data_IF_708401089201
#
_entry.id   IF_708401089201
#
_cell.length_a   1.000
_cell.length_b   1.000
_cell.length_c   1.000
_cell.angle_alpha   90.00
_cell.angle_beta   90.00
_cell.angle_gamma   90.00
#
_symmetry.space_group_name_H-M   'P 1'
#
loop_
_entity.id
_entity.type
_entity.pdbx_description
1 polymer ?
#
# COMPACT_ATOMS: atom_id res chain seq x y z
N UNK A 1 -60.21 71.33 49.73
CA UNK A 1 -58.93 71.01 48.67
C UNK A 1 -57.98 69.70 48.89
N UNK A 2 -58.36 68.65 48.63
CA UNK A 2 -57.64 67.83 49.30
C UNK A 2 -57.15 66.66 47.88
N UNK A 3 -56.35 66.20 47.80
CA UNK A 3 -56.22 65.24 46.52
C UNK A 3 -56.23 63.73 47.25
N UNK A 4 -56.79 62.82 46.89
CA UNK A 4 -56.56 62.08 47.11
C UNK A 4 -55.55 60.93 46.90
N UNK A 5 -54.70 60.43 46.47
CA UNK A 5 -54.16 59.23 45.86
C UNK A 5 -54.30 57.88 46.31
N UNK A 6 -54.95 57.39 45.13
CA UNK A 6 -55.06 55.71 44.95
C UNK A 6 -53.78 55.14 44.88
N UNK A 7 -53.41 54.03 45.55
CA UNK A 7 -51.97 52.69 45.66
C UNK A 7 -52.59 52.30 44.51
N UNK A 8 -51.94 51.82 43.55
CA UNK A 8 -51.75 50.83 42.16
C UNK A 8 -51.44 49.66 43.04
N UNK A 9 -52.07 48.49 43.01
CA UNK A 9 -51.76 47.23 43.82
C UNK A 9 -50.89 46.93 42.57
N UNK A 10 -50.25 46.53 42.36
CA UNK A 10 -48.82 45.83 41.31
C UNK A 10 -48.49 44.27 41.84
N UNK A 11 -50.16 43.71 41.10
CA UNK A 11 -49.47 41.68 41.06
C UNK A 11 -48.32 41.22 40.62
N UNK A 12 -47.28 41.01 41.17
CA UNK A 12 -45.95 40.49 40.46
C UNK A 12 -46.29 38.84 40.65
N UNK A 13 -46.75 38.54 39.29
CA UNK A 13 -46.42 37.10 38.61
C UNK A 13 -44.79 36.63 39.20
N UNK A 14 -44.80 35.67 39.72
CA UNK A 14 -43.51 35.22 39.85
C UNK A 14 -43.40 34.01 39.13
N UNK A 15 -42.94 34.46 38.07
CA UNK A 15 -42.69 32.89 36.68
C UNK A 15 -41.40 32.10 37.28
N UNK A 16 -41.71 30.83 37.38
CA UNK A 16 -40.55 29.73 37.45
C UNK A 16 -39.80 29.51 36.02
N UNK A 17 -38.91 30.18 35.70
CA UNK A 17 -38.55 29.69 34.40
C UNK A 17 -37.70 28.74 35.03
N UNK A 18 -37.76 27.24 34.52
CA UNK A 18 -37.29 26.40 34.69
C UNK A 18 -35.81 26.26 33.98
N UNK A 19 -34.32 26.71 34.48
CA UNK A 19 -33.83 26.58 33.00
C UNK A 19 -33.33 25.24 32.70
N UNK A 20 -33.79 24.90 32.07
CA UNK A 20 -33.38 22.84 31.52
C UNK A 20 -31.67 23.39 31.11
N UNK A 21 -30.92 22.77 32.40
CA UNK A 21 -29.85 23.02 31.91
C UNK A 21 -29.18 21.79 30.67
N UNK A 22 -29.20 22.14 30.09
CA UNK A 22 -28.73 20.91 28.76
C UNK A 22 -27.53 20.80 29.32
N UNK A 23 -26.75 19.61 30.07
CA UNK A 23 -25.21 19.15 30.41
C UNK A 23 -25.14 18.61 29.24
N UNK A 24 -24.31 19.29 28.23
CA UNK A 24 -23.98 18.62 27.22
C UNK A 24 -22.81 18.02 27.55
N UNK A 25 -22.90 16.78 27.83
CA UNK A 25 -21.62 15.77 28.82
C UNK A 25 -20.86 16.22 27.11
N UNK A 26 -19.86 16.71 26.96
CA UNK A 26 -18.32 17.24 26.52
C UNK A 26 -17.67 15.72 26.38
N UNK A 27 -17.97 14.59 25.95
CA UNK A 27 -17.19 13.42 26.15
C UNK A 27 -15.50 14.14 25.48
N UNK A 28 -15.06 14.52 26.32
CA UNK A 28 -13.65 14.56 26.21
C UNK A 28 -13.07 13.21 25.77
N UNK A 29 -12.62 13.21 24.72
CA UNK A 29 -11.95 11.94 24.17
C UNK A 29 -10.40 11.80 24.99
N UNK A 30 -10.31 11.01 25.80
CA UNK A 30 -9.30 11.15 26.33
C UNK A 30 -8.10 10.03 25.51
N UNK A 31 -7.80 11.00 24.49
CA UNK A 31 -6.58 10.63 23.86
C UNK A 31 -5.58 9.50 24.73
N UNK A 32 -5.63 8.59 25.11
CA UNK A 32 -4.54 7.55 25.79
C UNK A 32 -3.51 7.29 24.61
N UNK A 33 -2.41 8.93 24.65
CA UNK A 33 -1.16 8.50 23.83
C UNK A 33 -0.39 7.44 24.51
N UNK A 34 -0.76 6.32 24.89
CA UNK A 34 -0.11 4.95 24.84
C UNK A 34 -0.57 3.93 24.45
N UNK A 35 -1.19 4.10 23.74
CA UNK A 35 -1.73 2.90 22.72
C UNK A 35 -0.82 2.12 21.72
N UNK A 36 0.06 1.74 21.68
CA UNK A 36 0.57 1.11 20.73
C UNK A 36 0.15 1.20 19.28
N UNK A 37 0.91 1.10 17.86
CA UNK A 37 -0.22 0.76 16.40
C UNK A 37 0.11 -0.88 16.05
N UNK A 38 -0.66 -1.23 15.72
CA UNK A 38 -0.97 -2.61 14.95
C UNK A 38 -1.06 -2.81 14.09
N UNK A 39 -0.64 -3.48 13.17
CA UNK A 39 -0.81 -3.60 11.81
C UNK A 39 -1.97 -5.19 11.37
N UNK A 40 -2.26 -5.35 10.34
CA UNK A 40 -2.49 -6.81 9.76
C UNK A 40 -2.42 -5.92 8.00
N UNK A 41 -2.29 -7.71 7.80
CA UNK A 41 -2.49 -7.86 6.25
C UNK A 41 -3.07 -8.65 5.79
N UNK A 42 -3.53 -7.96 4.61
CA UNK A 42 -4.39 -8.48 3.12
C UNK A 42 -3.21 -8.86 2.04
N UNK A 43 -4.00 -9.94 1.67
CA UNK A 43 -3.50 -10.62 0.60
C UNK A 43 -4.66 -10.69 -0.71
N UNK A 44 -4.69 -10.31 -1.61
CA UNK A 44 -5.06 -11.03 -2.73
C UNK A 44 -5.54 -12.01 -3.35
N UNK A 45 -6.12 -12.86 -3.59
CA UNK A 45 -6.53 -14.39 -4.61
C UNK A 45 -5.55 -13.64 -5.78
N UNK A 46 -5.15 -15.08 -6.05
CA UNK A 46 -3.99 -14.81 -7.14
C UNK A 46 -4.97 -14.99 -8.45
N UNK A 47 -5.04 -14.05 -9.15
CA UNK A 47 -5.88 -13.89 -10.02
C UNK A 47 -5.55 -14.49 -11.49
N UNK A 48 -5.93 -14.89 -12.25
CA UNK A 48 -5.84 -15.47 -13.61
C UNK A 48 -5.05 -14.00 -14.67
N UNK A 49 -4.12 -14.19 -15.21
CA UNK A 49 -3.68 -13.20 -16.32
C UNK A 49 -3.05 -14.05 -17.06
N UNK A 50 -3.61 -12.73 -18.59
CA UNK A 50 -3.71 -13.38 -19.77
C UNK A 50 -2.24 -12.88 -19.91
N UNK A 51 -0.90 -13.97 -20.05
CA UNK A 51 0.49 -14.16 -20.29
C UNK A 51 0.65 -15.12 -20.81
N UNK A 52 1.58 -15.05 -21.43
CA UNK A 52 2.26 -16.40 -22.46
C UNK A 52 3.64 -16.42 -20.94
N UNK A 53 3.68 -17.83 -20.84
CA UNK A 53 4.99 -18.21 -20.34
C UNK A 53 5.87 -19.32 -20.81
N UNK A 54 7.23 -19.73 -20.13
CA UNK A 54 7.72 -20.26 -20.95
C UNK A 54 6.79 -22.07 -21.27
N UNK A 55 7.42 -22.35 -22.64
CA UNK A 55 6.45 -23.55 -22.90
C UNK A 55 6.30 -24.88 -21.72
N UNK A 56 5.24 -25.34 -22.20
CA UNK A 56 4.47 -25.77 -21.14
C UNK A 56 3.67 -24.69 -19.75
N UNK A 57 4.07 -24.06 -19.88
CA UNK A 57 2.98 -22.67 -18.41
C UNK A 57 2.19 -21.69 -18.78
N UNK A 58 1.90 -22.16 -19.60
CA UNK A 58 0.31 -21.30 -20.19
C UNK A 58 -0.51 -20.89 -19.46
N UNK A 59 -1.30 -19.59 -18.85
CA UNK A 59 -2.15 -19.19 -18.20
C UNK A 59 -1.25 -19.10 -16.59
N UNK A 60 -0.24 -18.65 -16.56
CA UNK A 60 0.16 -18.18 -15.11
C UNK A 60 -0.49 -17.13 -14.59
N UNK A 61 -0.70 -17.99 -13.00
CA UNK A 61 -1.31 -16.89 -12.15
C UNK A 61 -0.79 -15.78 -11.61
N UNK A 62 -1.46 -14.37 -11.51
CA UNK A 62 -0.80 -13.33 -10.67
C UNK A 62 -0.29 -13.58 -9.30
N UNK A 63 0.66 -12.48 -9.10
CA UNK A 63 1.44 -12.68 -7.58
C UNK A 63 0.15 -12.43 -6.69
N UNK A 64 0.39 -13.01 -5.43
CA UNK A 64 -0.60 -12.31 -4.29
C UNK A 64 0.10 -10.85 -3.96
N UNK A 65 -0.53 -9.76 -3.77
CA UNK A 65 -0.26 -8.30 -3.34
C UNK A 65 -1.06 -8.24 -2.63
N UNK A 66 -0.03 -7.41 -1.65
CA UNK A 66 -0.45 -7.24 -0.55
C UNK A 66 -1.02 -5.50 -0.08
N UNK A 67 -2.10 -6.00 0.60
CA UNK A 67 -2.23 -3.99 1.35
C UNK A 67 -2.34 -4.44 2.77
N UNK A 68 -1.35 -3.61 3.59
CA UNK A 68 -1.18 -3.40 5.18
C UNK A 68 -2.43 -2.42 5.64
N UNK A 69 -2.97 -2.56 6.67
CA UNK A 69 -3.45 -1.76 7.45
C UNK A 69 -2.77 -1.54 8.63
N UNK A 70 -2.53 -0.67 8.87
CA UNK A 70 -1.44 0.32 9.98
C UNK A 70 -2.68 0.69 11.16
N UNK A 71 -2.88 0.41 12.32
CA UNK A 71 -4.07 1.31 12.56
C UNK A 71 -3.92 1.65 14.47
N UNK A 72 -4.02 2.59 14.86
CA UNK A 72 -4.68 2.32 16.38
C UNK A 72 -5.67 1.96 17.07
N UNK A 73 -6.49 3.00 18.37
CA UNK A 73 -7.36 2.84 18.75
C UNK A 73 -8.84 2.45 17.60
N UNK A 74 -9.05 3.94 16.76
CA UNK A 74 -9.65 4.25 16.21
C UNK A 74 -9.71 4.39 14.97
N UNK A 75 -8.69 5.15 14.43
CA UNK A 75 -7.78 5.69 12.86
C UNK A 75 -7.04 4.52 12.58
N UNK A 76 -6.87 4.46 11.28
CA UNK A 76 -5.89 3.45 10.30
C UNK A 76 -5.71 4.51 8.83
N UNK A 77 -4.65 3.47 8.80
CA UNK A 77 -4.00 3.99 7.46
C UNK A 77 -3.97 2.97 6.57
N UNK A 78 -4.33 2.60 5.47
CA UNK A 78 -3.98 1.60 4.26
C UNK A 78 -3.17 2.32 3.59
N UNK A 79 -2.26 0.79 3.65
CA UNK A 79 -0.96 0.90 2.83
C UNK A 79 -1.17 0.22 1.57
N UNK A 80 -1.27 0.91 0.11
CA UNK A 80 -1.28 -0.09 -1.24
C UNK A 80 -2.81 -0.81 -1.82
N UNK A 81 -3.91 -0.31 -2.65
CA UNK A 81 -5.09 -0.82 -2.62
C UNK A 81 -5.06 -1.60 -3.63
N UNK A 82 -4.67 -2.57 -3.97
CA UNK A 82 -5.15 -3.78 -5.17
C UNK A 82 -5.09 -3.33 -6.48
N UNK A 83 -5.51 -4.01 -7.16
CA UNK A 83 -5.68 -4.16 -9.08
C UNK A 83 -7.14 -3.90 -9.31
N UNK A 84 -7.53 -5.50 -9.22
CA UNK A 84 -8.91 -6.18 -9.76
C UNK A 84 -10.26 -5.51 -9.22
N UNK A 85 -11.21 -5.37 -9.76
CA UNK A 85 -12.29 -4.66 -9.10
C UNK A 85 -12.57 -6.27 -7.82
N UNK A 86 -12.43 -7.39 -8.81
CA UNK A 86 -12.29 -8.54 -7.48
C UNK A 86 -11.90 -8.33 -6.12
N UNK A 87 -10.45 -7.77 -6.64
CA UNK A 87 -9.39 -7.99 -5.37
C UNK A 87 -10.16 -6.46 -4.33
N UNK A 88 -9.73 -5.43 -5.07
CA UNK A 88 -10.78 -4.70 -4.43
C UNK A 88 -11.74 -4.63 -3.97
N UNK A 89 -12.99 -5.27 -4.10
CA UNK A 89 -14.11 -5.02 -3.30
C UNK A 89 -13.77 -6.43 -2.22
N UNK A 90 -12.73 -7.41 -2.33
CA UNK A 90 -12.26 -7.55 -1.32
C UNK A 90 -11.79 -6.91 -0.59
N UNK A 91 -10.52 -6.35 -0.44
CA UNK A 91 -10.08 -5.33 0.37
C UNK A 91 -10.87 -4.22 1.15
N UNK A 92 -12.22 -3.87 0.04
CA UNK A 92 -12.68 -3.19 0.87
C UNK A 92 -13.29 -3.88 2.20
N UNK A 93 -14.11 -4.95 1.91
CA UNK A 93 -14.97 -5.92 2.93
C UNK A 93 -14.14 -6.21 4.08
N UNK A 94 -12.68 -6.49 3.97
CA UNK A 94 -12.03 -6.21 4.66
C UNK A 94 -11.20 -5.58 5.65
N UNK A 95 -11.23 -4.09 5.17
CA UNK A 95 -10.86 -2.96 5.68
C UNK A 95 -11.78 -2.69 6.40
N UNK A 96 -13.26 -2.54 6.31
CA UNK A 96 -15.04 -2.32 6.85
C UNK A 96 -14.84 -3.30 8.10
N UNK A 97 -14.74 -4.92 7.64
CA UNK A 97 -14.77 -5.51 8.68
C UNK A 97 -13.44 -5.19 9.92
N UNK A 98 -12.54 -4.52 9.99
CA UNK A 98 -11.54 -3.88 10.87
C UNK A 98 -12.30 -2.99 12.08
N UNK A 99 -13.44 -2.31 11.06
CA UNK A 99 -13.74 -1.20 12.55
C UNK A 99 -13.28 0.28 12.42
N UNK A 100 -12.50 0.25 11.87
CA UNK A 100 -11.65 1.42 11.78
C UNK A 100 -11.75 2.43 11.04
N UNK A 101 -11.79 3.80 11.49
CA UNK A 101 -11.84 4.70 10.23
C UNK A 101 -10.54 4.74 9.54
N UNK A 102 -10.59 5.25 8.27
CA UNK A 102 -9.58 4.91 7.31
C UNK A 102 -9.02 6.69 7.10
N UNK A 103 -8.29 6.99 7.49
CA UNK A 103 -7.10 8.53 7.80
C UNK A 103 -6.63 8.76 6.12
N UNK A 104 -5.91 7.65 5.98
CA UNK A 104 -5.12 8.04 4.96
C UNK A 104 -5.26 6.66 3.96
N UNK A 105 -5.04 6.67 2.64
CA UNK A 105 -4.41 5.37 1.82
C UNK A 105 -3.07 5.73 1.28
N UNK A 106 -2.25 5.14 1.45
CA UNK A 106 -0.58 5.66 1.31
C UNK A 106 -0.13 4.90 0.13
N UNK A 107 0.09 5.22 -1.17
CA UNK A 107 0.66 4.51 -2.14
C UNK A 107 2.70 4.41 -2.16
N UNK A 108 3.13 3.19 -2.08
CA UNK A 108 4.25 2.98 -2.12
C UNK A 108 5.07 3.05 -3.17
N UNK A 109 4.88 2.89 -4.55
CA UNK A 109 4.96 3.35 -5.91
C UNK A 109 3.69 3.07 -6.90
N UNK A 110 3.93 3.58 -7.92
CA UNK A 110 3.00 4.03 -8.63
C UNK A 110 2.40 2.53 -10.07
N UNK A 111 2.94 1.79 -9.82
CA UNK A 111 2.16 0.77 -10.45
C UNK A 111 0.55 0.03 -9.90
N UNK A 112 0.05 0.06 -10.99
CA UNK A 112 -1.61 -0.43 -10.96
C UNK A 112 -2.19 -1.31 -9.86
N UNK A 113 -1.23 -2.07 -9.48
CA UNK A 113 -1.50 -2.75 -8.27
C UNK A 113 -1.52 -2.64 -7.09
N UNK A 114 -1.52 -1.59 -6.83
CA UNK A 114 -0.57 -0.77 -5.36
C UNK A 114 -1.74 0.31 -5.28
N UNK A 115 -2.33 0.84 -6.41
CA UNK A 115 -3.51 1.98 -6.25
C UNK A 115 -4.96 2.02 -6.47
N UNK A 116 -5.44 1.10 -7.87
CA UNK A 116 -5.93 1.01 -8.73
C UNK A 116 -7.44 0.70 -7.92
N UNK A 117 -7.27 0.15 -7.13
CA UNK A 117 -8.65 0.08 -6.18
C UNK A 117 -8.59 1.40 -5.27
N UNK A 118 -8.26 2.08 -5.11
CA UNK A 118 -7.91 3.10 -3.93
C UNK A 118 -9.32 3.96 -4.15
N UNK A 119 -9.69 4.41 -5.36
CA UNK A 119 -10.94 4.45 -5.69
C UNK A 119 -12.05 4.10 -4.98
N UNK A 120 -12.39 2.92 -4.87
CA UNK A 120 -13.15 2.23 -4.23
C UNK A 120 -13.47 2.10 -2.56
N UNK A 121 -12.27 2.59 -2.02
CA UNK A 121 -11.84 2.92 -0.40
C UNK A 121 -12.56 4.02 -0.12
N UNK A 122 -12.12 5.19 -1.29
CA UNK A 122 -12.58 6.35 -0.92
C UNK A 122 -14.16 6.75 -1.19
N UNK A 123 -14.61 6.16 -1.63
CA UNK A 123 -16.00 6.23 -1.95
C UNK A 123 -17.13 5.75 -0.51
N UNK A 124 -16.38 4.93 0.21
CA UNK A 124 -16.32 4.29 1.74
C UNK A 124 -16.08 5.10 2.47
N UNK A 125 -14.58 5.63 2.93
CA UNK A 125 -14.28 6.53 3.51
C UNK A 125 -13.75 7.91 3.04
N UNK A 126 -15.03 8.61 2.67
CA UNK A 126 -15.00 10.03 1.85
C UNK A 126 -14.19 11.19 2.33
N UNK A 127 -13.96 10.91 3.56
CA UNK A 127 -13.08 11.80 4.55
C UNK A 127 -11.35 11.27 4.30
N UNK A 128 -11.26 9.99 3.86
CA UNK A 128 -9.49 9.66 3.93
C UNK A 128 -8.93 10.52 2.56
N UNK A 129 -7.66 10.69 2.63
CA UNK A 129 -6.91 11.03 1.78
C UNK A 129 -5.82 10.22 1.07
N UNK A 130 -5.68 10.22 0.34
CA UNK A 130 -5.04 9.32 -0.90
C UNK A 130 -3.61 9.88 -0.58
N UNK A 131 -2.86 9.48 -1.07
CA UNK A 131 -1.13 9.84 -0.56
C UNK A 131 -0.38 9.72 -1.28
N UNK A 132 0.67 10.22 -1.73
CA UNK A 132 2.25 9.58 -1.59
C UNK A 132 3.16 10.79 -2.29
N UNK A 133 4.50 10.29 -2.61
CA UNK A 133 5.31 11.04 -2.95
C UNK A 133 5.28 12.15 -4.27
N UNK A 134 5.75 13.29 -4.12
CA UNK A 134 5.37 14.11 -5.45
C UNK A 134 5.80 13.27 -6.78
N UNK A 135 6.93 12.66 -6.50
CA UNK A 135 7.38 12.02 -7.81
C UNK A 135 6.46 10.57 -8.11
N UNK A 136 6.15 9.78 -6.89
CA UNK A 136 5.15 8.38 -6.92
C UNK A 136 4.00 9.53 -7.78
N UNK A 137 3.59 10.31 -7.03
CA UNK A 137 1.70 10.93 -7.80
C UNK A 137 2.26 11.46 -9.34
N UNK A 138 3.21 11.63 -9.78
CA UNK A 138 3.62 11.99 -11.18
C UNK A 138 3.98 10.80 -12.34
N UNK A 139 4.53 9.72 -11.56
CA UNK A 139 4.37 8.11 -12.04
C UNK A 139 2.81 7.80 -12.20
N UNK A 140 1.91 7.81 -11.20
CA UNK A 140 0.37 7.10 -11.16
C UNK A 140 -0.11 7.93 -12.32
N UNK A 141 -0.31 9.53 -12.51
CA UNK A 141 -0.38 9.66 -13.94
C UNK A 141 -0.26 9.13 -15.35
N UNK A 142 1.03 8.57 -15.25
CA UNK A 142 1.32 7.75 -16.40
C UNK A 142 1.09 6.61 -16.36
N UNK A 143 0.45 6.26 -15.38
CA UNK A 143 0.03 4.65 -15.06
C UNK A 143 -1.42 4.40 -15.39
N UNK A 144 -2.20 5.71 -15.41
CA UNK A 144 -3.57 5.65 -15.67
C UNK A 144 -3.85 6.41 -16.81
N UNK A 145 -2.68 6.33 -17.92
CA UNK A 145 -2.90 6.91 -19.36
C UNK A 145 -3.92 5.94 -20.11
N UNK A 146 -4.70 6.32 -21.22
CA UNK A 146 -5.41 5.06 -21.61
C UNK A 146 -4.58 4.30 -22.39
N UNK A 147 -2.94 4.44 -22.68
CA UNK A 147 -2.36 3.19 -23.43
C UNK A 147 -1.69 1.81 -21.85
N UNK A 148 -1.68 3.09 -21.38
CA UNK A 148 -1.30 1.84 -19.72
C UNK A 148 -2.25 0.82 -19.65
N UNK A 149 -3.73 1.41 -19.36
CA UNK A 149 -5.04 0.80 -18.84
C UNK A 149 -5.28 0.04 -20.32
N UNK A 150 -5.61 0.36 -21.61
CA UNK A 150 -5.56 -0.48 -22.86
C UNK A 150 -4.65 -1.59 -22.97
N UNK A 151 -3.09 -1.08 -22.64
CA UNK A 151 -2.46 -1.92 -23.65
C UNK A 151 -1.46 -2.68 -22.47
N UNK A 152 -2.20 -2.90 -21.01
CA UNK A 152 -0.84 -3.73 -20.16
C UNK A 152 -1.51 -4.14 -19.39
N UNK A 153 -2.82 -3.24 -18.66
CA UNK A 153 -3.26 -4.12 -17.10
C UNK A 153 -5.18 -4.35 -18.29
N UNK A 154 -5.66 -3.93 -18.45
CA UNK A 154 -6.65 -4.30 -19.70
C UNK A 154 -6.56 -5.77 -20.53
N UNK A 155 -5.35 -6.06 -21.36
CA UNK A 155 -4.42 -7.10 -21.44
C UNK A 155 -4.46 -8.55 -20.61
N UNK A 156 -3.70 -7.72 -19.44
CA UNK A 156 -3.28 -9.04 -18.20
C UNK A 156 -4.64 -9.03 -17.57
N UNK A 157 -6.01 -8.27 -17.45
CA UNK A 157 -7.00 -8.36 -16.84
C UNK A 157 -8.01 -7.93 -17.10
N UNK A 158 -8.36 -8.76 -18.21
CA UNK A 158 -9.78 -8.36 -19.39
C UNK A 158 -11.10 -7.89 -18.34
N UNK A 159 -11.89 -6.70 -18.38
CA UNK A 159 -12.98 -6.42 -17.56
C UNK A 159 -12.64 -6.08 -16.04
N UNK A 160 -11.28 -6.64 -15.34
CA UNK A 160 -11.46 -6.60 -14.30
C UNK A 160 -10.82 -4.78 -13.45
N UNK A 161 -10.17 -4.28 -14.58
CA UNK A 161 -9.80 -2.67 -14.13
C UNK A 161 -10.98 -1.66 -14.04
N UNK A 162 -10.58 -0.97 -12.72
CA UNK A 162 -12.16 -0.40 -11.97
C UNK A 162 -12.24 0.98 -13.41
N UNK A 163 -13.17 1.46 -13.63
CA UNK A 163 -13.49 2.59 -14.38
C UNK A 163 -12.72 3.76 -13.79
N UNK A 164 -13.08 4.01 -12.65
CA UNK A 164 -12.72 5.24 -11.99
C UNK A 164 -11.59 5.00 -11.09
N UNK A 165 -10.17 5.47 -11.92
CA UNK A 165 -9.11 5.91 -10.68
C UNK A 165 -8.73 6.88 -10.40
N UNK A 166 -8.07 7.16 -8.91
CA UNK A 166 -8.04 8.15 -8.40
C UNK A 166 -6.08 8.34 -8.42
N UNK A 167 -5.90 9.51 -8.93
CA UNK A 167 -4.21 9.84 -8.11
C UNK A 167 -4.37 10.38 -6.97
N UNK A 168 -2.76 10.15 -6.10
CA UNK A 168 -2.72 10.79 -5.11
C UNK A 168 -2.86 11.99 -4.83
N UNK A 169 -2.87 13.09 -3.65
CA UNK A 169 -2.11 14.28 -3.57
C UNK A 169 -0.82 14.07 -2.78
N UNK A 170 0.45 15.07 -3.45
CA UNK A 170 1.38 14.71 -3.21
C UNK A 170 1.47 15.18 -1.86
N UNK A 171 1.90 14.54 -0.92
CA UNK A 171 2.88 14.84 0.53
C UNK A 171 3.64 16.16 0.43
N UNK A 172 3.45 16.76 1.61
CA UNK A 172 3.86 18.22 1.58
C UNK A 172 5.45 17.87 2.61
N UNK A 173 5.73 16.61 3.15
CA UNK A 173 6.82 15.87 3.97
C UNK A 173 6.45 14.69 3.60
N UNK A 174 7.99 14.19 4.11
CA UNK A 174 8.36 12.89 3.74
C UNK A 174 7.51 12.21 5.30
N UNK A 175 6.29 12.09 5.92
CA UNK A 175 5.95 11.91 7.00
C UNK A 175 4.45 12.51 6.59
N UNK A 176 3.31 12.07 7.59
CA UNK A 176 2.48 12.12 8.40
C UNK A 176 2.29 11.13 9.76
N UNK A 177 0.95 11.29 10.31
CA UNK A 177 0.68 10.97 12.40
C UNK A 177 -0.56 10.14 11.62
N UNK A 178 -0.49 8.66 12.74
CA UNK A 178 -1.36 8.03 12.78
C UNK A 178 -1.70 8.38 14.21
N UNK A 179 -2.61 8.50 15.14
CA UNK A 179 -2.70 9.06 16.46
C UNK A 179 -1.44 9.15 16.98
N UNK A 180 -0.90 10.04 16.46
CA UNK A 180 0.25 11.03 17.63
C UNK A 180 1.52 9.98 17.23
N UNK A 181 1.53 8.87 16.25
CA UNK A 181 2.64 8.16 15.72
C UNK A 181 3.00 8.92 14.61
N UNK A 182 4.68 8.94 13.90
CA UNK A 182 4.70 9.08 13.03
C UNK A 182 5.31 8.27 12.15
N UNK A 183 4.04 8.16 11.26
CA UNK A 183 5.03 7.17 10.26
C UNK A 183 5.62 8.34 9.19
N UNK A 184 7.11 7.84 8.49
CA UNK A 184 7.83 8.30 7.87
C UNK A 184 8.40 7.43 6.57
N UNK A 185 8.05 8.38 5.50
CA UNK A 185 8.23 7.43 4.06
C UNK A 185 9.72 7.72 3.80
N UNK A 186 10.67 6.48 3.78
CA UNK A 186 11.62 6.43 3.46
C UNK A 186 11.67 6.11 1.76
N UNK A 187 11.95 7.22 0.85
CA UNK A 187 12.73 7.83 -0.53
C UNK A 187 13.93 6.65 -1.20
N UNK A 188 13.18 5.37 -1.11
CA UNK A 188 14.39 4.03 -1.75
C UNK A 188 14.86 4.12 -3.09
N UNK A 189 14.19 4.88 -3.80
CA UNK A 189 14.72 4.80 -5.31
C UNK A 189 14.38 3.78 -5.86
N UNK A 190 15.51 4.04 -7.14
CA UNK A 190 14.82 2.33 -8.05
C UNK A 190 14.61 1.22 -7.59
N UNK A 191 13.43 -0.09 -7.42
CA UNK A 191 13.39 -0.89 -7.13
C UNK A 191 13.48 -2.17 -8.46
N UNK A 192 11.61 -2.46 -8.32
CA UNK A 192 11.03 -2.93 -9.39
C UNK A 192 10.83 -1.63 -10.26
N UNK A 193 10.97 -0.55 -10.44
CA UNK A 193 10.24 0.61 -10.90
C UNK A 193 11.09 1.57 -9.87
N UNK A 194 10.88 3.33 -10.80
CA UNK A 194 11.82 4.23 -10.16
C UNK A 194 10.52 5.12 -8.98
N UNK A 195 11.97 6.02 -7.97
CA UNK A 195 11.17 6.73 -7.26
C UNK A 195 10.47 6.05 -6.18
N UNK A 196 10.41 4.99 -6.06
CA UNK A 196 9.68 3.48 -4.99
C UNK A 196 10.06 4.27 -3.64
N UNK A 197 9.47 3.67 -2.75
CA UNK A 197 9.24 4.13 -1.46
C UNK A 197 8.51 3.06 -0.07
N UNK A 198 9.40 3.26 0.51
CA UNK A 198 9.16 2.29 2.15
C UNK A 198 8.39 3.21 3.00
N UNK A 199 7.38 2.62 3.76
CA UNK A 199 6.38 3.37 4.76
C UNK A 199 7.02 2.88 6.02
N UNK A 200 8.21 3.64 6.78
CA UNK A 200 8.01 3.78 8.07
C UNK A 200 7.42 3.55 9.07
N UNK A 201 7.25 2.57 10.24
CA UNK A 201 6.52 3.30 11.26
C UNK A 201 7.44 2.41 12.60
N UNK A 202 8.02 3.65 13.08
CA UNK A 202 9.33 4.06 14.40
C UNK A 202 8.81 3.08 15.32
N UNK A 203 7.51 3.42 15.84
CA UNK A 203 6.75 3.13 17.46
C UNK A 203 6.79 1.50 17.35
N UNK A 204 6.62 0.52 15.98
CA UNK A 204 6.31 -1.16 15.85
C UNK A 204 7.43 -1.59 15.05
N UNK A 205 8.57 -0.94 14.69
CA UNK A 205 9.84 -1.30 14.05
C UNK A 205 8.82 -2.50 12.61
N UNK A 206 7.80 -1.38 11.94
CA UNK A 206 7.36 -2.13 10.85
C UNK A 206 7.88 -1.55 9.56
N UNK A 207 8.31 -1.90 8.37
CA UNK A 207 8.40 -1.26 7.13
C UNK A 207 7.59 -1.73 6.52
N UNK A 208 6.69 -1.20 5.92
CA UNK A 208 6.32 -1.70 4.40
C UNK A 208 6.68 -1.38 3.34
N UNK A 209 7.09 -2.12 2.47
CA UNK A 209 8.66 -1.43 1.30
C UNK A 209 7.68 -1.25 0.14
N UNK A 210 6.59 -1.99 -0.41
CA UNK A 210 6.16 -2.51 -1.76
C UNK A 210 6.93 -3.50 -2.69
N UNK A 211 7.03 -3.19 -3.63
CA UNK A 211 7.73 -4.08 -4.50
C UNK A 211 9.34 -3.66 -4.10
N UNK A 212 9.72 -3.35 -3.38
CA UNK A 212 11.23 -3.47 -2.74
C UNK A 212 11.71 -4.67 -2.12
N UNK A 213 10.69 -5.23 -1.64
CA UNK A 213 10.82 -6.36 -1.09
C UNK A 213 9.70 -7.98 -1.19
N UNK A 214 10.22 -8.53 -1.93
CA UNK A 214 9.00 -10.38 -2.16
C UNK A 214 9.60 -11.28 -1.07
N UNK A 215 8.72 -11.82 -0.73
CA UNK A 215 8.94 -12.34 0.37
C UNK A 215 8.33 -14.03 -0.25
N UNK A 216 9.22 -14.79 -0.75
CA UNK A 216 9.01 -16.05 -1.45
C UNK A 216 8.28 -16.07 -2.88
N UNK A 217 8.50 -14.98 -3.74
CA UNK A 217 7.90 -14.75 -4.68
C UNK A 217 8.78 -14.00 -5.76
N UNK A 218 8.74 -14.48 -7.24
CA UNK A 218 10.03 -14.15 -8.25
C UNK A 218 9.70 -12.60 -8.22
N UNK A 219 10.64 -11.69 -7.92
CA UNK A 219 10.41 -10.46 -8.25
C UNK A 219 10.04 -9.61 -9.57
N UNK A 220 9.10 -8.91 -10.02
CA UNK A 220 9.05 -7.67 -10.74
C UNK A 220 10.30 -7.38 -11.77
N UNK A 221 10.81 -8.02 -12.90
CA UNK A 221 12.45 -7.16 -13.32
C UNK A 221 11.82 -6.50 -14.57
N UNK A 222 10.81 -6.21 -14.81
CA UNK A 222 10.39 -5.28 -16.29
C UNK A 222 10.74 -4.06 -16.66
N UNK A 223 11.48 -3.39 -15.40
CA UNK A 223 11.91 -2.69 -15.59
C UNK A 223 13.30 -2.17 -14.89
N UNK A 224 13.46 -3.54 -14.43
CA UNK A 224 14.90 -3.45 -13.88
C UNK A 224 16.12 -4.48 -14.61
N UNK A 225 15.90 -4.24 -15.67
CA UNK A 225 16.48 -5.29 -17.07
C UNK A 225 17.83 -5.17 -17.29
N UNK A 226 18.50 -3.85 -15.98
CA UNK A 226 20.34 -4.06 -16.32
C UNK A 226 20.82 -4.23 -15.08
N UNK A 227 22.41 -4.58 -14.77
CA UNK A 227 22.79 -4.67 -13.94
C UNK A 227 22.81 -3.72 -13.15
N UNK A 228 23.14 -2.61 -14.21
CA UNK A 228 22.95 -1.43 -12.88
C UNK A 228 21.90 -0.89 -12.09
N UNK A 229 20.45 -1.18 -12.69
CA UNK A 229 19.19 -0.73 -12.46
C UNK A 229 19.17 -1.78 -11.37
N UNK A 230 19.71 -3.68 -11.06
CA UNK A 230 19.53 -4.15 -10.14
C UNK A 230 20.26 -3.66 -9.23
N UNK A 231 21.96 -3.09 -9.43
CA UNK A 231 22.26 -3.01 -8.07
C UNK A 231 21.82 -1.48 -7.33
N UNK A 232 21.03 -0.88 -7.90
CA UNK A 232 20.47 0.81 -7.45
C UNK A 232 19.05 -0.23 -6.47
N UNK A 233 18.96 -1.57 -6.61
CA UNK A 233 17.48 -2.14 -6.31
C UNK A 233 18.46 -2.97 -4.64
N UNK A 234 19.41 -3.51 -5.10
CA UNK A 234 20.47 -3.61 -3.77
C UNK A 234 20.49 -2.46 -3.21
N UNK A 235 21.17 -1.64 -2.93
CA UNK A 235 20.92 -0.50 -2.42
C UNK A 235 19.98 0.01 -1.88
N UNK A 236 19.04 0.13 -2.55
CA UNK A 236 17.20 0.62 -1.84
C UNK A 236 17.19 -0.64 -0.53
N UNK A 237 17.63 -1.72 -0.84
CA UNK A 237 17.32 -2.69 0.42
C UNK A 237 18.51 -2.75 1.41
N UNK A 238 19.55 -2.27 1.08
CA UNK A 238 20.49 -1.77 2.69
C UNK A 238 20.07 -0.44 2.94
N UNK A 239 19.45 0.55 1.96
CA UNK A 239 18.98 1.58 3.15
C UNK A 239 17.42 0.81 4.31
N UNK A 240 16.78 -0.09 3.71
CA UNK A 240 15.52 -0.38 4.22
C UNK A 240 16.15 -0.84 5.30
N UNK A 241 17.25 -2.24 5.07
CA UNK A 241 17.73 -2.86 6.26
C UNK A 241 18.89 -1.99 7.33
N UNK A 242 18.90 -0.88 7.13
CA UNK A 242 19.56 -0.05 8.39
C UNK A 242 18.35 0.72 9.28
N UNK A 243 17.22 0.48 8.54
CA UNK A 243 16.29 1.25 9.81
C UNK A 243 16.03 0.19 11.25
N UNK A 244 16.84 -1.19 11.05
CA UNK A 244 16.37 -2.21 11.80
C UNK A 244 14.84 -2.94 12.23
N UNK A 245 14.02 -2.93 10.90
CA UNK A 245 12.81 -3.16 11.10
C UNK A 245 12.85 -4.18 11.99
N UNK A 246 12.20 -4.66 12.58
CA UNK A 246 11.23 -5.94 13.40
C UNK A 246 10.74 -6.89 12.44
N UNK A 247 9.77 -5.73 11.62
CA UNK A 247 8.50 -6.58 10.74
C UNK A 247 9.16 -6.00 9.23
N UNK A 248 8.67 -6.82 8.36
CA UNK A 248 8.70 -6.18 6.79
C UNK A 248 7.38 -7.05 6.17
N UNK A 249 7.11 -5.82 5.42
CA UNK A 249 5.91 -6.45 4.60
C UNK A 249 6.75 -5.90 3.38
N UNK A 250 6.44 -7.12 2.03
CA UNK A 250 6.94 -6.54 0.92
C UNK A 250 5.09 -6.29 0.22
N UNK A 251 5.83 -5.79 -1.03
CA UNK A 251 4.31 -6.01 -1.85
C UNK A 251 3.86 -6.99 -2.58
N UNK A 252 4.62 -8.02 -2.65
CA UNK A 252 4.27 -9.38 -3.16
C UNK A 252 4.93 -10.47 -2.42
N UNK A 253 3.94 -11.19 -1.36
CA UNK A 253 4.40 -11.94 -0.77
C UNK A 253 3.71 -13.14 -0.64
N UNK A 254 3.95 -14.43 0.01
CA UNK A 254 3.47 -15.63 0.05
C UNK A 254 2.95 -15.23 1.23
N UNK A 255 1.19 -16.00 1.32
CA UNK A 255 0.48 -15.76 2.54
C UNK A 255 1.34 -16.74 3.29
N UNK A 256 1.56 -18.04 3.09
CA UNK A 256 2.34 -18.71 3.70
C UNK A 256 3.82 -18.31 4.54
N UNK A 257 4.21 -17.11 4.06
CA UNK A 257 5.49 -16.67 5.25
C UNK A 257 4.66 -15.63 6.05
N UNK A 258 5.92 -15.59 6.98
CA UNK A 258 6.06 -14.49 8.09
C UNK A 258 6.25 -13.24 7.79
N UNK A 259 6.53 -11.88 8.41
CA UNK A 259 6.69 -10.80 7.86
C UNK A 259 8.23 -10.61 8.95
N UNK A 260 9.16 -11.30 8.78
CA UNK A 260 10.59 -10.98 9.38
C UNK A 260 11.31 -10.33 8.43
N UNK A 261 11.94 -9.53 8.95
CA UNK A 261 13.68 -8.97 8.15
C UNK A 261 14.02 -9.77 7.49
N UNK A 262 14.54 -10.85 7.28
CA UNK A 262 15.06 -11.85 6.56
C UNK A 262 14.44 -11.75 5.17
N UNK A 263 13.55 -11.62 4.25
CA UNK A 263 12.67 -10.98 3.27
C UNK A 263 13.80 -9.91 2.64
N UNK A 264 14.52 -8.92 3.42
CA UNK A 264 15.18 -8.02 3.00
C UNK A 264 16.40 -8.93 2.41
N UNK A 265 16.89 -9.63 2.94
CA UNK A 265 18.21 -10.33 2.91
C UNK A 265 17.88 -11.70 1.74
N UNK A 266 16.43 -12.11 1.86
CA UNK A 266 16.22 -12.96 0.50
C UNK A 266 16.28 -12.03 -0.52
N UNK A 267 15.38 -11.12 -0.67
CA UNK A 267 15.88 -10.35 -2.06
C UNK A 267 16.74 -10.09 -2.29
N UNK A 268 17.71 -9.63 -1.85
CA UNK A 268 19.16 -9.28 -2.25
C UNK A 268 20.00 -10.14 -2.99
N UNK A 269 19.63 -11.55 -2.23
CA UNK A 269 20.28 -12.71 -2.60
C UNK A 269 19.90 -13.71 -3.93
N UNK A 270 18.55 -13.18 -4.06
CA UNK A 270 17.23 -13.25 -5.56
C UNK A 270 18.38 -12.41 -6.23
N UNK A 271 18.59 -11.10 -6.14
CA UNK A 271 19.03 -10.12 -7.22
C UNK A 271 20.27 -10.80 -7.75
N UNK A 272 21.21 -10.61 -6.89
CA UNK A 272 22.59 -11.21 -6.73
C UNK A 272 22.71 -12.32 -7.85
N UNK A 273 21.90 -13.48 -7.44
CA UNK A 273 21.89 -14.91 -7.86
C UNK A 273 21.48 -14.80 -9.03
N UNK A 274 20.01 -13.84 -9.84
CA UNK A 274 20.17 -13.46 -11.03
C UNK A 274 20.88 -13.11 -11.61
N UNK A 275 21.95 -12.12 -10.68
CA UNK A 275 22.89 -11.36 -12.16
C UNK A 275 23.75 -12.31 -12.47
N UNK A 276 24.05 -13.13 -11.34
CA UNK A 276 25.57 -14.08 -11.77
C UNK A 276 25.15 -15.13 -12.58
N UNK A 277 23.66 -15.81 -12.64
CA UNK A 277 23.04 -16.82 -13.34
C UNK A 277 22.85 -16.08 -14.82
N UNK A 278 22.07 -14.71 -15.11
CA UNK A 278 22.39 -13.65 -16.40
C UNK A 278 23.21 -13.69 -17.11
N UNK A 279 24.23 -13.77 -16.56
CA UNK A 279 25.67 -13.44 -17.10
C UNK A 279 26.41 -14.11 -17.64
N UNK A 280 25.92 -15.89 -17.53
CA UNK A 280 26.47 -16.89 -18.29
C UNK A 280 25.43 -17.65 -18.39
N UNK A 281 24.12 -17.70 -18.56
CA UNK A 281 23.01 -17.85 -19.51
C UNK A 281 22.80 -17.78 -20.87
N UNK A 282 22.94 -18.48 -21.78
CA UNK A 282 22.97 -17.94 -23.08
C UNK A 282 21.49 -17.79 -23.99
N UNK A 283 20.38 -18.21 -23.29
CA UNK A 283 19.01 -17.53 -23.64
C UNK A 283 18.09 -17.68 -22.36
N UNK A 284 16.77 -16.60 -22.50
CA UNK A 284 16.24 -16.75 -21.47
C UNK A 284 15.66 -18.05 -20.94
N UNK A 285 15.36 -19.03 -21.18
CA UNK A 285 15.07 -20.30 -21.00
C UNK A 285 15.75 -21.03 -20.17
N UNK A 286 17.00 -20.73 -20.58
CA UNK A 286 17.96 -21.60 -19.83
C UNK A 286 18.41 -20.59 -18.41
N UNK A 287 18.36 -19.17 -18.57
CA UNK A 287 17.92 -18.44 -17.43
C UNK A 287 16.80 -18.83 -16.45
N UNK A 288 15.80 -18.67 -16.71
CA UNK A 288 14.49 -19.13 -16.10
C UNK A 288 14.64 -20.52 -15.53
N UNK A 289 15.05 -22.07 -16.24
CA UNK A 289 15.30 -23.17 -15.85
C UNK A 289 16.50 -22.99 -14.43
N UNK A 290 17.23 -22.05 -14.59
CA UNK A 290 18.82 -22.46 -13.30
C UNK A 290 18.32 -21.51 -12.08
N UNK A 291 17.25 -20.35 -12.93
CA UNK A 291 16.60 -19.68 -11.26
C UNK A 291 15.15 -20.38 -10.80
N UNK A 292 14.85 -21.25 -11.83
CA UNK A 292 13.85 -22.40 -11.33
C UNK A 292 14.17 -23.34 -10.18
N UNK A 293 15.39 -23.83 -10.78
CA UNK A 293 16.48 -24.94 -9.43
C UNK A 293 16.86 -24.16 -8.19
N UNK A 294 17.07 -23.04 -8.37
CA UNK A 294 17.23 -22.45 -7.14
C UNK A 294 16.02 -22.04 -5.99
N UNK A 295 15.15 -21.49 -6.87
CA UNK A 295 13.53 -20.73 -6.28
C UNK A 295 12.51 -21.83 -6.65
N UNK A 296 12.56 -23.05 -6.65
CA UNK A 296 11.55 -24.01 -7.01
C UNK A 296 9.95 -23.65 -6.43
N UNK A 297 10.16 -22.86 -4.98
CA UNK A 297 8.95 -22.79 -4.24
C UNK A 297 8.18 -21.42 -4.47
N UNK A 298 9.10 -20.49 -5.31
CA UNK A 298 8.90 -19.34 -5.40
C UNK A 298 7.36 -18.96 -6.09
N UNK A 299 6.83 -17.88 -5.47
CA UNK A 299 5.50 -17.39 -6.57
C UNK A 299 5.95 -17.12 -7.65
N UNK A 300 4.68 -16.64 -8.86
CA UNK A 300 4.78 -15.64 -9.55
C UNK A 300 5.96 -16.33 -10.63
N UNK A 301 5.85 -17.32 -11.35
CA UNK A 301 7.05 -17.54 -11.68
C UNK A 301 7.38 -17.06 -13.62
N UNK A 302 6.13 -16.42 -13.77
CA UNK A 302 5.71 -15.35 -15.09
C UNK A 302 6.61 -14.40 -15.06
N UNK A 303 6.87 -13.77 -13.50
CA UNK A 303 7.61 -12.47 -13.49
C UNK A 303 8.79 -13.00 -14.20
N UNK A 304 9.19 -14.08 -13.58
CA UNK A 304 11.16 -14.39 -13.82
C UNK A 304 11.08 -14.69 -15.02
N UNK A 305 10.12 -15.21 -15.90
CA UNK A 305 10.07 -15.85 -17.11
C UNK A 305 9.89 -14.15 -18.03
N UNK A 306 9.24 -12.94 -18.12
CA UNK A 306 9.38 -11.79 -18.17
C UNK A 306 10.67 -11.04 -17.91
N UNK A 307 11.11 -11.30 -16.59
CA UNK A 307 12.61 -10.85 -16.36
C UNK A 307 13.76 -11.37 -17.16
N UNK A 308 13.34 -12.35 -17.97
CA UNK A 308 14.39 -13.77 -18.59
C UNK A 308 14.69 -13.31 -19.96
N UNK A 309 13.39 -12.70 -20.30
CA UNK A 309 13.63 -12.61 -22.18
C UNK A 309 13.90 -11.04 -21.89
N UNK A 310 13.54 -9.82 -21.12
CA UNK A 310 13.87 -8.61 -21.18
C UNK A 310 15.39 -8.54 -20.96
N UNK A 311 16.16 -8.99 -19.99
CA UNK A 311 17.42 -9.45 -19.81
C UNK A 311 18.12 -9.90 -21.03
N UNK A 312 17.52 -11.25 -21.90
CA UNK A 312 18.33 -11.41 -22.80
C UNK A 312 17.64 -11.03 -24.55
N UNK A 313 16.93 -9.47 -24.10
CA UNK A 313 16.73 -8.97 -25.39
C UNK A 313 17.80 -7.75 -25.52
N UNK A 314 18.48 -7.22 -23.86
CA UNK A 314 18.95 -6.63 -24.37
C UNK A 314 20.85 -6.79 -24.06
#
# INVERSE_FOLDING_TARGET
MGKYAVPLFMHVRQGLSIITMVLTTIQTNHYHPNMSLQYKVFFSKRASATRTGPVGHDNLKWVPTTSTLIYGARDAVLVDAQLTLDASHELLDWVVASGHNITHIYVTHAHGDHFFGSALILERFPDAVLVATPEVVTRMKLETTPERLTGLWGMLFPNQIPQTLRVAQPLVHDRFELEGHNLEVIRTGHTDTDDTTTLWVPSIKLAVTGDAVYANTHPYLGESGTATSRSEWIAALDKIAALEPEHVVGGHSDPSKGFGPEAIHETKTYLENFDKISSHAGTAEELYERMMEIYPACLNPGSLWAGAILVKRL
#
